data_IF_877523719956
#
_entry.id   IF_877523719956
#
_cell.length_a   1.000
_cell.length_b   1.000
_cell.length_c   1.000
_cell.angle_alpha   90.00
_cell.angle_beta   90.00
_cell.angle_gamma   90.00
#
_symmetry.space_group_name_H-M   'P 1'
#
loop_
_entity.id
_entity.type
_entity.pdbx_description
1 polymer ?
#
# COMPACT_ATOMS: atom_id res chain seq x y z
N UNK A 1 36.60 -19.71 -4.47
CA UNK A 1 36.42 -17.98 -4.54
C UNK A 1 35.59 -17.66 -5.42
N UNK A 2 34.57 -18.66 -5.95
CA UNK A 2 33.23 -18.03 -6.85
C UNK A 2 32.18 -17.50 -5.47
N UNK A 3 32.31 -18.47 -4.85
CA UNK A 3 31.53 -18.62 -3.71
C UNK A 3 30.96 -17.05 -2.82
N UNK A 4 32.15 -16.48 -2.54
CA UNK A 4 32.16 -15.43 -1.78
C UNK A 4 31.72 -14.66 -2.71
N UNK A 5 32.04 -14.28 -4.15
CA UNK A 5 31.90 -13.24 -4.79
C UNK A 5 30.01 -13.18 -5.17
N UNK A 6 29.78 -14.43 -5.09
CA UNK A 6 27.85 -14.37 -5.44
C UNK A 6 27.34 -14.00 -3.78
N UNK A 7 28.00 -14.29 -3.02
CA UNK A 7 27.04 -13.49 -1.82
C UNK A 7 27.12 -12.10 -1.68
N UNK A 8 28.82 -11.55 -1.77
CA UNK A 8 28.55 -10.21 -1.38
C UNK A 8 27.83 -9.48 -2.60
N UNK A 9 27.31 -10.19 -3.88
CA UNK A 9 26.51 -9.70 -4.91
C UNK A 9 25.22 -9.53 -4.53
N UNK A 10 24.67 -10.92 -3.34
CA UNK A 10 23.67 -10.74 -3.45
C UNK A 10 23.37 -9.50 -2.04
N UNK A 11 24.24 -9.70 -1.26
CA UNK A 11 24.12 -8.71 0.21
C UNK A 11 23.65 -7.31 -0.67
N UNK A 12 25.08 -6.57 -1.54
CA UNK A 12 24.15 -5.60 -2.40
C UNK A 12 23.22 -5.65 -3.21
N UNK A 13 22.63 -6.75 -3.77
CA UNK A 13 21.37 -6.09 -4.58
C UNK A 13 20.21 -6.38 -3.11
N UNK A 14 20.03 -7.23 -2.01
CA UNK A 14 19.11 -7.22 -1.07
C UNK A 14 19.48 -5.62 -0.34
N UNK A 15 21.03 -4.83 -0.32
CA UNK A 15 20.65 -3.90 0.26
C UNK A 15 20.32 -2.55 -0.43
N UNK A 16 20.84 -2.42 -1.75
CA UNK A 16 19.91 -1.75 -3.06
C UNK A 16 18.52 -2.04 -3.15
N UNK A 17 17.70 -3.16 -2.53
CA UNK A 17 16.42 -3.22 -3.13
C UNK A 17 15.58 -2.94 -1.71
N UNK A 18 15.95 -2.99 -0.40
CA UNK A 18 15.51 -2.37 1.21
C UNK A 18 15.83 -0.85 0.50
N UNK A 19 17.06 -0.27 0.68
CA UNK A 19 16.99 1.26 0.09
C UNK A 19 16.04 1.90 -0.85
N UNK A 20 15.80 1.12 -2.18
CA UNK A 20 14.80 1.70 -3.18
C UNK A 20 13.43 1.10 -2.40
N UNK A 21 12.98 0.37 -1.64
CA UNK A 21 11.55 0.14 -1.11
C UNK A 21 11.57 1.51 0.44
N UNK A 22 12.77 0.93 0.68
CA UNK A 22 12.84 2.79 1.80
C UNK A 22 12.65 3.88 1.11
N UNK A 23 12.90 3.87 0.08
CA UNK A 23 12.52 5.58 -0.93
C UNK A 23 11.36 5.99 -1.62
N UNK A 24 10.70 4.63 -1.87
CA UNK A 24 9.41 4.31 -2.38
C UNK A 24 8.34 4.77 -1.03
N UNK A 25 9.16 4.75 0.35
CA UNK A 25 7.91 4.82 0.93
C UNK A 25 7.81 5.82 1.80
N UNK A 26 8.85 6.92 1.54
CA UNK A 26 8.71 8.68 1.30
C UNK A 26 7.73 9.16 0.21
N UNK A 27 7.24 8.70 -1.18
CA UNK A 27 6.45 8.63 -1.49
C UNK A 27 5.35 9.44 -1.26
N UNK A 28 4.74 10.50 -1.80
CA UNK A 28 3.00 11.16 -1.43
C UNK A 28 2.40 10.13 -1.90
N UNK A 29 1.26 9.69 -0.86
CA UNK A 29 -0.04 8.92 -0.79
C UNK A 29 -0.73 8.83 -2.27
N UNK A 30 -0.84 10.47 -1.89
CA UNK A 30 -2.44 10.75 -3.24
C UNK A 30 -1.50 10.71 -4.49
N UNK A 31 -0.33 11.38 -4.86
CA UNK A 31 0.46 11.14 -6.08
C UNK A 31 1.05 9.57 -6.79
N UNK A 32 1.28 8.93 -5.45
CA UNK A 32 1.38 7.36 -6.09
C UNK A 32 0.18 7.03 -6.44
N UNK A 33 -1.19 7.27 -5.66
CA UNK A 33 -2.30 6.62 -5.94
C UNK A 33 -2.54 6.88 -7.24
N UNK A 34 -2.33 8.08 -7.72
CA UNK A 34 -2.68 8.97 -8.86
C UNK A 34 -1.75 8.43 -9.92
N UNK A 35 -0.85 8.17 -10.07
CA UNK A 35 0.38 7.73 -11.02
C UNK A 35 -0.48 6.25 -11.01
N UNK A 36 -0.88 5.10 -10.41
CA UNK A 36 -1.03 4.02 -10.77
C UNK A 36 -2.20 4.14 -11.31
N UNK A 37 -3.62 5.04 -11.14
CA UNK A 37 -4.62 5.22 -11.56
C UNK A 37 -4.74 5.54 -13.08
N UNK A 38 -3.56 5.79 -13.44
CA UNK A 38 -3.01 6.58 -14.72
C UNK A 38 -2.97 7.90 -15.34
N UNK A 39 -3.73 8.99 -13.64
CA UNK A 39 -3.47 10.27 -13.64
C UNK A 39 -2.40 10.93 -13.52
N UNK A 40 -2.09 11.94 -14.30
CA UNK A 40 -0.92 13.01 -14.27
C UNK A 40 -0.70 13.50 -12.67
N UNK A 41 0.41 13.52 -12.27
CA UNK A 41 0.60 14.43 -10.67
C UNK A 41 -0.10 15.81 -10.77
N UNK A 42 -0.24 16.40 -11.78
CA UNK A 42 -0.58 18.12 -12.11
C UNK A 42 -1.99 17.95 -12.43
N UNK A 43 -2.72 17.04 -12.71
CA UNK A 43 -4.00 17.20 -13.16
C UNK A 43 -4.96 16.76 -11.43
N UNK A 44 -5.37 17.47 -10.79
CA UNK A 44 -5.85 18.13 -9.50
C UNK A 44 -7.24 17.81 -9.63
N UNK A 45 -8.05 17.93 -10.67
CA UNK A 45 -9.44 18.02 -11.54
C UNK A 45 -10.30 16.78 -10.24
N UNK A 46 -9.23 15.68 -10.31
CA UNK A 46 -10.47 14.08 -9.16
C UNK A 46 -9.64 14.61 -7.58
N UNK A 47 -8.93 15.25 -7.14
CA UNK A 47 -7.84 14.86 -6.12
C UNK A 47 -9.06 14.82 -4.72
N UNK A 48 -10.11 15.80 -4.74
CA UNK A 48 -11.00 15.51 -3.67
C UNK A 48 -11.40 13.99 -3.59
N UNK A 49 -12.20 13.52 -5.00
CA UNK A 49 -12.47 12.16 -4.97
C UNK A 49 -11.82 11.18 -4.73
N UNK A 50 -10.65 11.46 -5.06
CA UNK A 50 -9.60 10.13 -4.63
C UNK A 50 -9.13 10.27 -3.52
N UNK A 51 -8.95 11.20 -3.11
CA UNK A 51 -8.69 11.47 -1.53
C UNK A 51 -10.04 11.02 -0.57
N UNK A 52 -10.82 11.18 -0.98
CA UNK A 52 -12.27 10.67 -0.65
C UNK A 52 -12.41 9.38 -0.19
N UNK A 53 -11.98 8.75 -1.65
CA UNK A 53 -11.86 6.79 -1.63
C UNK A 53 -10.29 6.22 -1.15
N UNK A 54 -9.35 7.07 -0.62
CA UNK A 54 -8.13 7.17 -0.19
C UNK A 54 -8.43 7.07 1.22
N UNK A 55 -8.92 8.01 2.02
CA UNK A 55 -9.93 8.43 3.37
C UNK A 55 -10.27 6.71 4.06
N UNK A 56 -11.20 6.65 2.86
CA UNK A 56 -12.30 5.51 3.05
C UNK A 56 -11.48 4.26 2.95
N UNK A 57 -10.73 4.06 2.18
CA UNK A 57 -10.24 2.59 2.58
C UNK A 57 -9.12 2.99 3.89
N UNK A 58 -8.19 3.93 4.05
CA UNK A 58 -7.75 3.87 5.26
C UNK A 58 -8.75 3.37 6.42
N UNK A 59 -9.86 3.63 6.65
CA UNK A 59 -10.88 3.52 7.96
C UNK A 59 -10.91 1.79 7.59
N UNK A 60 -11.04 1.53 6.42
CA UNK A 60 -11.09 -0.10 6.44
C UNK A 60 -9.82 -0.85 7.11
N UNK A 61 -8.73 -0.05 6.73
CA UNK A 61 -7.33 -0.91 7.14
C UNK A 61 -7.45 -0.62 8.63
N UNK A 62 -7.32 0.51 8.81
CA UNK A 62 -7.53 0.95 10.84
C UNK A 62 -8.55 -0.27 11.52
N UNK A 63 -9.70 -0.66 10.79
CA UNK A 63 -10.60 -1.53 11.36
C UNK A 63 -9.97 -3.16 11.12
N UNK A 64 -9.33 -3.69 10.14
CA UNK A 64 -8.66 -4.52 10.60
C UNK A 64 -7.18 -4.93 11.18
N UNK A 65 -7.21 -3.62 11.71
CA UNK A 65 -5.69 -3.60 12.31
C UNK A 65 -4.44 -2.86 12.03
N UNK A 66 -4.68 -2.88 10.70
CA UNK A 66 -3.70 -2.28 9.85
C UNK A 66 -3.04 -0.30 9.55
N UNK A 67 -2.05 -0.27 10.38
CA UNK A 67 -1.88 1.36 10.11
C UNK A 67 -1.90 2.19 11.79
N UNK A 68 -2.42 3.06 12.40
CA UNK A 68 -2.11 3.77 13.41
C UNK A 68 -3.65 3.23 14.18
N UNK A 69 -3.35 2.62 15.24
CA UNK A 69 -4.61 2.62 16.24
C UNK A 69 -5.82 3.43 16.23
N UNK A 70 -5.70 5.09 15.96
CA UNK A 70 -6.63 5.93 16.39
C UNK A 70 -7.19 6.78 14.89
N UNK A 71 -6.65 6.10 13.82
CA UNK A 71 -6.96 5.96 12.31
C UNK A 71 -6.04 6.95 11.98
N UNK A 72 -6.26 7.02 10.00
CA UNK A 72 -5.56 8.24 9.26
C UNK A 72 -6.45 8.60 8.11
N UNK A 73 -5.96 9.51 7.83
CA UNK A 73 -6.26 10.19 6.73
C UNK A 73 -5.71 11.45 6.01
N UNK A 74 -5.70 11.17 4.66
CA UNK A 74 -5.15 12.86 3.95
C UNK A 74 -6.34 13.46 3.58
N UNK A 75 -5.67 15.05 3.22
CA UNK A 75 -6.21 16.42 2.93
C UNK A 75 -5.21 16.58 1.53
N UNK A 76 -4.28 16.43 1.49
CA UNK A 76 -3.46 16.88 0.20
C UNK A 76 -2.46 15.90 0.21
N UNK A 77 -1.81 16.27 -0.85
CA UNK A 77 -0.04 15.50 -1.58
C UNK A 77 0.67 15.47 -0.48
N UNK A 78 0.71 15.82 0.78
CA UNK A 78 2.11 15.96 1.70
C UNK A 78 2.17 14.80 2.34
N UNK A 79 0.84 14.19 2.70
CA UNK A 79 1.22 12.93 3.31
C UNK A 79 1.95 11.82 2.72
N UNK A 80 3.13 11.10 3.62
CA UNK A 80 3.69 9.66 2.75
C UNK A 80 3.27 8.92 3.75
N UNK A 81 4.04 7.71 2.63
CA UNK A 81 3.71 5.94 3.29
C UNK A 81 3.79 6.30 4.42
N UNK A 82 5.43 6.49 5.17
CA UNK A 82 5.91 6.42 6.43
C UNK A 82 5.09 6.68 7.12
N UNK A 83 4.19 7.53 6.79
CA UNK A 83 3.14 8.47 8.14
C UNK A 83 2.11 7.28 8.36
N UNK A 84 1.48 6.57 7.61
CA UNK A 84 0.71 5.24 8.07
C UNK A 84 1.41 4.18 7.92
N UNK A 85 2.62 3.72 6.97
CA UNK A 85 3.05 2.97 7.86
C UNK A 85 4.65 2.82 7.72
N UNK A 86 5.11 1.93 8.64
CA UNK A 86 6.52 1.71 8.69
C UNK A 86 7.70 0.50 8.34
N UNK A 87 6.37 -0.66 8.61
CA UNK A 87 6.51 -1.77 8.16
C UNK A 87 7.18 -2.02 6.39
N UNK A 88 8.63 -2.11 6.12
CA UNK A 88 8.38 -2.13 4.48
C UNK A 88 7.53 -3.84 3.98
N UNK A 89 7.76 -5.08 4.96
CA UNK A 89 7.26 -6.22 4.34
C UNK A 89 5.75 -5.96 4.19
N UNK A 90 4.82 -5.01 4.69
CA UNK A 90 3.37 -5.05 4.83
C UNK A 90 3.08 -4.13 3.86
N UNK A 91 4.45 -2.98 3.66
CA UNK A 91 3.87 -1.66 2.76
C UNK A 91 3.24 -1.97 1.22
N UNK A 92 4.08 -2.51 0.63
CA UNK A 92 3.96 -3.32 -0.72
C UNK A 92 2.15 -4.02 -0.87
N UNK A 93 1.91 -4.55 0.27
CA UNK A 93 0.51 -4.92 0.19
C UNK A 93 -0.51 -3.92 0.20
N UNK A 94 -0.15 -3.01 1.04
CA UNK A 94 -1.05 -1.75 1.68
C UNK A 94 -1.21 -1.23 0.16
N UNK A 95 -0.11 -0.66 -0.26
CA UNK A 95 -0.02 0.00 -1.47
C UNK A 95 -1.19 -0.49 -2.59
N UNK A 96 -1.09 -1.99 -2.72
CA UNK A 96 -1.70 -2.76 -3.98
C UNK A 96 -2.93 -2.38 -3.50
N UNK A 97 -3.70 -2.95 -2.32
CA UNK A 97 -4.91 -2.85 -2.02
C UNK A 97 -5.50 -1.80 -1.88
N UNK A 98 -4.89 -0.56 -1.50
CA UNK A 98 -5.28 1.00 -1.63
C UNK A 98 -5.60 1.16 -3.40
N UNK A 99 -4.53 0.50 -4.02
CA UNK A 99 -5.05 1.96 -5.43
C UNK A 99 -5.85 0.46 -5.65
N UNK A 100 -6.41 -1.20 -5.67
CA UNK A 100 -7.59 -1.75 -6.17
C UNK A 100 -8.51 -1.38 -5.67
N UNK A 101 -8.51 -0.57 -4.50
CA UNK A 101 -10.09 -0.57 -4.00
C UNK A 101 -10.18 0.90 -4.57
N UNK A 102 -9.45 1.99 -4.82
CA UNK A 102 -9.96 3.14 -4.73
C UNK A 102 -9.93 3.23 -6.77
N UNK A 103 -9.57 2.23 -8.03
CA UNK A 103 -10.08 1.70 -8.77
C UNK A 103 -11.21 1.72 -8.86
N UNK A 104 -12.02 0.44 -7.99
CA UNK A 104 -13.05 -0.02 -8.11
C UNK A 104 -14.13 0.75 -7.60
N UNK A 105 -13.89 2.07 -6.80
CA UNK A 105 -14.92 3.27 -6.92
C UNK A 105 -14.75 4.48 -7.45
N UNK A 106 -13.86 4.54 -7.97
CA UNK A 106 -13.15 5.88 -8.67
C UNK A 106 -13.32 5.10 -10.53
N UNK A 107 -12.75 4.07 -10.84
CA UNK A 107 -12.40 4.09 -12.01
C UNK A 107 -12.54 2.98 -12.40
N UNK A 108 -13.77 1.95 -12.26
CA UNK A 108 -14.10 0.51 -12.22
C UNK A 108 -13.70 0.04 -13.81
N UNK A 109 -13.16 -1.21 -13.90
CA UNK A 109 -13.00 -1.70 -15.23
C UNK A 109 -14.06 -2.35 -15.89
N UNK A 110 -14.32 -2.05 -17.66
CA UNK A 110 -15.57 -1.64 -18.61
C UNK A 110 -16.04 -3.63 -18.37
N UNK A 111 -14.94 -4.69 -18.19
CA UNK A 111 -14.38 -5.91 -18.79
C UNK A 111 -14.89 -6.36 -17.27
N UNK A 112 -16.51 -7.48 -17.30
CA UNK A 112 -16.51 -7.78 -16.56
C UNK A 112 -16.19 -9.18 -15.58
N UNK A 113 -14.88 -9.77 -16.79
CA UNK A 113 -14.15 -10.55 -16.22
C UNK A 113 -13.16 -9.28 -15.40
N UNK A 114 -12.36 -8.65 -15.77
CA UNK A 114 -11.38 -7.80 -15.33
C UNK A 114 -11.64 -7.04 -13.86
N UNK A 115 -12.95 -6.52 -13.84
CA UNK A 115 -13.60 -6.69 -12.61
C UNK A 115 -14.05 -7.76 -11.43
N UNK A 116 -14.10 -8.46 -11.72
CA UNK A 116 -14.26 -9.69 -10.94
C UNK A 116 -12.73 -10.56 -10.81
N UNK A 117 -11.72 -10.11 -11.29
CA UNK A 117 -10.42 -10.49 -11.13
C UNK A 117 -10.09 -9.52 -9.80
N UNK A 118 -10.54 -8.43 -9.66
CA UNK A 118 -10.29 -7.13 -8.88
C UNK A 118 -10.97 -7.17 -7.93
N UNK A 119 -12.02 -7.89 -7.52
CA UNK A 119 -12.77 -7.98 -6.60
C UNK A 119 -12.02 -9.03 -6.12
N UNK A 120 -11.74 -10.03 -6.35
CA UNK A 120 -11.38 -11.78 -5.36
C UNK A 120 -10.07 -10.78 -5.14
N UNK A 121 -9.20 -10.18 -6.48
CA UNK A 121 -7.72 -9.79 -5.61
C UNK A 121 -7.77 -9.40 -4.53
N UNK A 122 -8.81 -8.05 -4.25
CA UNK A 122 -8.91 -7.24 -3.20
C UNK A 122 -9.92 -8.12 -2.01
N UNK A 123 -10.19 -9.22 -2.45
CA UNK A 123 -10.67 -10.24 -0.97
C UNK A 123 -9.41 -10.83 -0.16
N UNK A 124 -8.54 -10.91 -1.39
CA UNK A 124 -7.45 -11.65 -1.07
C UNK A 124 -6.32 -11.16 -0.01
N UNK A 125 -5.99 -9.40 -0.87
CA UNK A 125 -5.40 -8.74 0.51
C UNK A 125 -5.58 -8.25 1.66
N UNK A 126 -7.11 -7.97 1.63
CA UNK A 126 -7.62 -7.47 2.72
C UNK A 126 -7.58 -8.53 3.83
N UNK A 127 -7.68 -10.03 3.49
CA UNK A 127 -7.81 -11.21 4.08
C UNK A 127 -6.39 -11.55 4.93
N UNK A 128 -5.08 -11.28 3.85
CA UNK A 128 -4.03 -11.51 4.35
C UNK A 128 -3.54 -10.29 5.41
N UNK A 129 -3.44 -8.92 5.26
CA UNK A 129 -3.40 -8.17 6.15
C UNK A 129 -4.52 -8.27 6.95
N UNK A 130 -5.20 -8.66 7.26
CA UNK A 130 -6.18 -9.08 8.50
C UNK A 130 -4.97 -10.19 9.07
N UNK A 131 -5.01 -10.75 8.35
CA UNK A 131 -4.23 -12.17 9.25
C UNK A 131 -2.56 -11.76 9.89
N UNK A 132 -2.29 -10.66 9.01
CA UNK A 132 -0.77 -10.38 9.76
C UNK A 132 -1.18 -9.33 10.60
N UNK A 133 -1.67 -8.51 10.66
CA UNK A 133 -2.38 -7.61 11.96
C UNK A 133 -2.92 -8.40 13.09
N UNK A 134 -3.57 -9.59 13.00
CA UNK A 134 -3.30 -10.32 14.30
C UNK A 134 -2.44 -11.26 14.63
N UNK A 135 -1.56 -11.66 13.75
CA UNK A 135 -0.40 -12.36 14.35
C UNK A 135 0.68 -11.37 14.80
N UNK A 136 0.61 -10.36 14.64
CA UNK A 136 1.41 -9.57 15.19
C UNK A 136 0.63 -8.83 16.76
N UNK A 137 -0.03 -8.64 16.64
CA UNK A 137 -0.88 -8.77 18.25
C UNK A 137 -0.63 -9.97 18.94
N UNK A 138 -0.89 -10.98 18.61
CA UNK A 138 -0.42 -12.12 19.56
C UNK A 138 1.09 -12.39 19.72
N UNK A 139 2.00 -11.73 18.81
CA UNK A 139 2.87 -11.89 19.62
C UNK A 139 3.67 -10.57 20.64
N UNK A 140 3.13 -9.39 20.58
CA UNK A 140 2.97 -8.68 21.50
C UNK A 140 2.52 -8.91 22.65
N UNK A 141 1.92 -9.57 22.98
CA UNK A 141 0.97 -10.21 24.12
C UNK A 141 1.37 -11.05 24.55
N UNK A 142 2.67 -11.98 24.14
CA UNK A 142 3.09 -13.06 24.69
C UNK A 142 4.84 -12.31 25.03
N UNK A 143 5.38 -11.11 25.10
CA UNK A 143 6.10 -10.89 25.70
C UNK A 143 5.96 -9.70 26.61
#
# INVERSE_FOLDING_TARGET
>A
MAIVWLSSFRLLDLKRSDYMAAERMNDSILTSVKKMLGLSEEYDAFDLDIITHINSVFTILTQIGVGPGNGFMIEDKTPVWTDFIQDSGIYQLVKSYMVLKVRLLFDPPMSSAVLECYKTQVNEYEWRLKTMAENQEVNNQNE
#
